data_IF_976983956051
#
_entry.id   IF_976983956051
#
_cell.length_a   1.000
_cell.length_b   1.000
_cell.length_c   1.000
_cell.angle_alpha   90.00
_cell.angle_beta   90.00
_cell.angle_gamma   90.00
#
_symmetry.space_group_name_H-M   'P 1'
#
loop_
_entity.id
_entity.type
_entity.pdbx_description
1 polymer ?
#
# COMPACT_ATOMS: atom_id res chain seq x y z
N UNK A 1 18.53 8.87 3.94
CA UNK A 1 16.99 8.02 3.39
C UNK A 1 15.82 9.11 3.44
N UNK A 2 14.95 8.45 2.40
CA UNK A 2 13.23 9.13 2.82
C UNK A 2 12.55 8.13 2.69
N UNK A 3 11.41 8.05 3.68
CA UNK A 3 10.34 7.19 3.50
C UNK A 3 9.03 8.04 3.58
N UNK A 4 7.98 7.43 2.48
CA UNK A 4 6.96 8.56 2.71
C UNK A 4 5.62 7.27 2.28
N UNK A 5 4.58 8.14 2.51
CA UNK A 5 3.75 6.95 1.79
C UNK A 5 2.95 7.41 0.69
N UNK A 6 1.91 7.01 0.00
CA UNK A 6 1.73 6.37 -1.48
C UNK A 6 0.26 7.65 -1.99
N UNK A 7 -0.93 7.19 -1.17
CA UNK A 7 -2.01 7.53 -1.09
C UNK A 7 -2.33 8.48 -0.65
N UNK A 8 -2.40 9.44 -1.73
CA UNK A 8 -2.88 10.95 -0.93
C UNK A 8 -1.71 11.81 -0.38
N UNK A 9 -0.15 10.94 -0.62
CA UNK A 9 0.48 11.74 -0.50
C UNK A 9 1.79 12.32 -1.41
N UNK A 10 2.08 11.32 -2.18
CA UNK A 10 2.32 11.61 -3.68
C UNK A 10 1.95 11.55 -4.42
N UNK A 11 0.63 10.42 -4.11
CA UNK A 11 -0.59 11.11 -5.18
C UNK A 11 -1.54 12.55 -4.71
N UNK A 12 -2.16 13.06 -5.63
CA UNK A 12 -3.48 14.07 -5.42
C UNK A 12 -4.15 13.44 -4.62
N UNK A 13 -5.09 14.51 -3.58
CA UNK A 13 -6.45 14.67 -2.81
C UNK A 13 -7.33 14.36 -4.15
N UNK A 14 -7.59 15.65 -4.64
CA UNK A 14 -8.62 15.76 -5.60
C UNK A 14 -7.74 16.52 -6.81
N UNK A 15 -8.62 16.79 -7.96
CA UNK A 15 -8.43 17.58 -8.93
C UNK A 15 -9.80 18.15 -9.87
N UNK A 16 -9.76 19.28 -10.05
CA UNK A 16 -10.77 19.90 -10.39
C UNK A 16 -12.21 19.90 -10.20
N UNK A 17 -12.27 19.44 -8.86
CA UNK A 17 -12.96 19.48 -7.58
C UNK A 17 -13.34 18.21 -7.45
N UNK A 18 -12.99 17.24 -8.30
CA UNK A 18 -13.14 15.64 -8.11
C UNK A 18 -12.15 15.16 -7.26
N UNK A 19 -12.55 13.80 -6.24
CA UNK A 19 -11.74 13.14 -5.97
C UNK A 19 -10.50 12.29 -6.64
N UNK A 20 -9.74 12.72 -6.26
CA UNK A 20 -8.78 11.19 -7.24
C UNK A 20 -8.64 10.07 -6.23
N UNK A 21 -8.24 8.92 -7.35
CA UNK A 21 -9.09 7.56 -6.49
C UNK A 21 -7.42 7.17 -5.80
N UNK A 22 -7.64 6.41 -5.00
CA UNK A 22 -6.40 5.31 -4.45
C UNK A 22 -5.54 4.81 -5.19
N UNK A 23 -4.54 3.72 -5.13
CA UNK A 23 -4.26 2.69 -5.33
C UNK A 23 -5.45 1.63 -5.99
N UNK A 24 -5.97 1.60 -4.53
CA UNK A 24 -6.82 0.30 -4.33
C UNK A 24 -7.85 0.60 -5.31
N UNK A 25 -8.66 1.95 -5.46
CA UNK A 25 -9.44 2.20 -6.60
C UNK A 25 -9.47 2.19 -8.35
N UNK A 26 -7.84 2.32 -8.27
CA UNK A 26 -7.41 2.09 -9.50
C UNK A 26 -7.14 1.05 -9.75
N UNK A 27 -7.69 -0.25 -9.24
CA UNK A 27 -7.37 -1.55 -9.11
C UNK A 27 -8.53 -1.42 -11.13
N UNK A 28 -7.95 -2.84 -11.74
CA UNK A 28 -9.17 -3.69 -12.47
C UNK A 28 -10.48 -3.61 -12.00
N UNK A 29 -10.87 -3.80 -11.34
CA UNK A 29 -11.77 -3.58 -10.73
C UNK A 29 -13.05 -2.87 -11.15
N UNK A 30 -13.67 -2.96 -12.35
CA UNK A 30 -14.72 -2.67 -12.79
C UNK A 30 -15.79 -2.01 -11.36
N UNK A 31 -15.87 -1.01 -10.78
CA UNK A 31 -16.73 -1.26 -9.77
C UNK A 31 -17.78 -1.74 -9.53
N UNK A 32 -17.52 -2.72 -8.81
CA UNK A 32 -18.68 -3.73 -9.05
C UNK A 32 -19.21 -2.66 -7.73
N UNK A 33 -20.85 -3.08 -7.85
CA UNK A 33 -21.68 -2.21 -7.08
C UNK A 33 -21.12 -2.47 -5.16
N UNK A 34 -21.01 -3.78 -5.24
CA UNK A 34 -20.15 -4.07 -3.70
C UNK A 34 -19.07 -3.47 -3.57
N UNK A 35 -18.01 -3.27 -3.79
CA UNK A 35 -16.89 -2.30 -3.53
C UNK A 35 -17.60 -0.59 -3.18
N UNK A 36 -17.93 -0.17 -4.07
CA UNK A 36 -18.75 0.80 -3.95
C UNK A 36 -19.69 1.28 -2.67
N UNK A 37 -20.66 0.21 -2.54
CA UNK A 37 -21.40 -0.04 -1.29
C UNK A 37 -20.22 -0.53 0.38
N UNK A 38 -19.27 -1.10 0.08
CA UNK A 38 -18.47 -1.30 1.07
C UNK A 38 -17.54 0.04 1.12
N UNK A 39 -17.01 0.86 0.51
CA UNK A 39 -16.41 2.39 0.33
C UNK A 39 -17.72 3.09 1.24
N UNK A 40 -18.94 3.40 0.98
CA UNK A 40 -20.12 3.63 1.60
C UNK A 40 -20.52 3.36 2.69
N UNK A 41 -20.12 2.33 2.88
CA UNK A 41 -20.18 1.66 4.80
C UNK A 41 -19.53 2.55 5.33
N UNK A 42 -17.63 2.21 5.17
CA UNK A 42 -17.11 2.29 5.94
C UNK A 42 -16.01 3.38 5.97
N UNK A 43 -16.07 4.11 4.90
CA UNK A 43 -15.40 5.25 4.43
C UNK A 43 -16.08 6.55 5.87
N UNK A 44 -17.08 6.51 5.80
CA UNK A 44 -18.04 7.91 6.74
C UNK A 44 -17.57 7.18 8.47
N UNK A 45 -16.90 5.89 8.40
CA UNK A 45 -16.45 5.52 10.06
C UNK A 45 -14.98 5.29 10.38
N UNK A 46 -14.25 5.47 9.28
CA UNK A 46 -12.68 5.65 9.08
C UNK A 46 -12.75 7.33 9.26
N UNK A 47 -12.95 8.16 8.88
CA UNK A 47 -12.85 9.64 9.11
C UNK A 47 -13.80 10.09 10.39
N UNK A 48 -14.83 9.16 11.05
CA UNK A 48 -15.11 9.65 11.93
C UNK A 48 -14.22 10.44 13.57
N UNK A 49 -14.64 11.45 13.61
CA UNK A 49 -13.01 11.68 15.06
C UNK A 49 -14.30 11.82 16.13
N UNK A 50 -15.04 10.89 16.18
CA UNK A 50 -15.78 10.93 17.78
C UNK A 50 -15.86 9.26 17.67
N UNK A 51 -15.14 8.38 17.37
CA UNK A 51 -14.74 7.22 17.57
C UNK A 51 -13.23 7.01 17.95
N UNK A 52 -13.14 5.92 18.46
CA UNK A 52 -11.98 5.55 18.89
C UNK A 52 -11.01 4.72 18.29
N UNK A 53 -10.05 4.79 18.05
CA UNK A 53 -9.08 3.77 17.26
C UNK A 53 -9.55 2.05 17.42
N UNK A 54 -9.57 2.26 18.85
CA UNK A 54 -10.34 0.78 19.80
C UNK A 54 -11.25 0.07 18.83
N UNK A 55 -12.55 1.43 18.63
CA UNK A 55 -13.73 0.79 18.13
C UNK A 55 -13.42 1.33 16.54
N UNK A 56 -12.48 1.56 16.06
CA UNK A 56 -12.97 1.53 14.63
C UNK A 56 -11.91 -0.04 14.33
N UNK A 57 -10.81 0.09 14.34
CA UNK A 57 -9.63 -1.44 14.05
C UNK A 57 -10.74 -2.35 13.94
N UNK A 58 -11.32 -3.13 14.54
CA UNK A 58 -12.25 -4.21 13.62
C UNK A 58 -13.13 -3.94 12.92
N UNK A 59 -13.32 -2.84 12.45
CA UNK A 59 -14.40 -2.21 11.57
C UNK A 59 -13.03 -2.27 10.29
N UNK A 60 -12.01 -1.70 10.34
CA UNK A 60 -11.34 -1.68 9.41
C UNK A 60 -10.77 -2.54 9.12
N UNK A 61 -10.52 -3.38 9.79
CA UNK A 61 -9.99 -5.08 9.24
C UNK A 61 -11.53 -6.10 8.34
N UNK A 62 -12.77 -5.61 9.04
CA UNK A 62 -13.84 -6.14 8.54
C UNK A 62 -13.79 -5.65 6.50
N UNK A 63 -13.42 -4.09 6.43
CA UNK A 63 -13.29 -3.48 5.13
C UNK A 63 -12.58 -4.06 4.65
N UNK A 64 -11.23 -4.32 4.94
CA UNK A 64 -10.30 -4.56 4.14
C UNK A 64 -10.26 -6.29 3.67
N UNK A 65 -10.39 -6.79 4.86
CA UNK A 65 -11.14 -8.44 4.53
C UNK A 65 -11.65 -8.44 3.19
N UNK A 66 -13.33 -8.04 3.50
CA UNK A 66 -14.00 -7.94 2.36
C UNK A 66 -14.21 -7.98 1.28
N UNK A 67 -13.08 -6.04 1.04
CA UNK A 67 -13.02 -5.71 0.09
C UNK A 67 -11.64 -6.29 -1.23
N UNK A 68 -10.55 -7.16 0.03
CA UNK A 68 -9.58 -8.65 -0.66
C UNK A 68 -10.39 -9.31 -1.05
N UNK A 69 -11.71 -10.18 -0.42
CA UNK A 69 -11.98 -11.23 -1.05
C UNK A 69 -12.93 -10.97 -2.36
N UNK A 70 -13.51 -9.50 -2.21
CA UNK A 70 -14.03 -9.15 -3.46
C UNK A 70 -13.37 -9.13 -4.92
N UNK A 71 -11.30 -8.36 -4.12
CA UNK A 71 -10.68 -8.66 -5.36
C UNK A 71 -9.94 -10.03 -6.06
N UNK A 72 -10.16 -11.33 -5.21
CA UNK A 72 -9.80 -12.31 -5.50
C UNK A 72 -10.43 -13.05 -6.25
N UNK A 73 -12.24 -13.23 -5.69
CA UNK A 73 -13.10 -12.85 -6.95
C UNK A 73 -13.17 -12.44 -8.35
N UNK A 74 -12.20 -11.41 -8.91
CA UNK A 74 -12.23 -10.42 -10.19
C UNK A 74 -11.31 -11.00 -10.72
N UNK A 75 -10.64 -12.39 -10.61
CA UNK A 75 -9.20 -13.11 -11.13
C UNK A 75 -8.37 -11.99 -12.26
N UNK A 76 -7.80 -11.06 -11.20
CA UNK A 76 -6.79 -9.86 -12.07
C UNK A 76 -5.96 -10.23 -12.54
N UNK A 77 -5.77 -10.29 -13.93
CA UNK A 77 -4.54 -10.51 -14.46
C UNK A 77 -3.94 -9.54 -15.00
N UNK A 78 -2.17 -9.83 -14.27
CA UNK A 78 -0.96 -8.90 -14.59
C UNK A 78 -1.04 -7.96 -15.45
N UNK A 79 -1.42 -8.69 -16.52
CA UNK A 79 -1.78 -7.60 -17.61
C UNK A 79 -2.48 -6.38 -18.15
N UNK A 80 -3.06 -6.32 -17.33
CA UNK A 80 -4.31 -5.96 -17.28
C UNK A 80 -3.95 -4.48 -16.62
N UNK A 81 -3.40 -4.32 -15.37
CA UNK A 81 -3.21 -3.43 -14.86
C UNK A 81 -1.96 -2.58 -15.26
N UNK A 82 -1.28 -2.22 -16.18
CA UNK A 82 -1.19 -1.47 -17.05
C UNK A 82 -2.57 -0.50 -17.63
N UNK A 83 -2.93 -1.17 -18.08
CA UNK A 83 -4.55 -0.78 -19.07
C UNK A 83 -5.53 0.32 -17.75
N UNK A 84 -5.20 -0.10 -16.88
CA UNK A 84 -6.48 0.17 -15.64
C UNK A 84 -5.50 1.57 -15.16
N UNK A 85 -4.42 0.96 -15.08
CA UNK A 85 -3.70 2.66 -14.34
C UNK A 85 -3.44 4.00 -15.25
N UNK A 86 -3.50 3.53 -16.92
CA UNK A 86 -2.89 4.15 -17.58
C UNK A 86 -4.57 5.33 -17.92
N UNK A 87 -5.82 4.59 -17.85
CA UNK A 87 -7.16 4.55 -18.25
C UNK A 87 -7.93 4.94 -16.87
N UNK A 88 -7.23 5.58 -15.99
CA UNK A 88 -7.16 5.73 -14.32
C UNK A 88 -7.37 7.26 -14.52
N UNK A 89 -8.15 7.67 -13.50
CA UNK A 89 -7.81 9.51 -13.34
C UNK A 89 -6.21 9.80 -12.11
N UNK A 90 -5.70 8.83 -11.75
CA UNK A 90 -4.55 8.49 -10.75
C UNK A 90 -3.94 9.75 -11.31
N UNK A 91 -3.31 10.62 -10.37
CA UNK A 91 -2.62 11.39 -10.49
C UNK A 91 -1.37 12.15 -9.66
N UNK A 92 -0.15 11.72 -9.85
CA UNK A 92 1.14 12.35 -9.06
C UNK A 92 0.66 13.97 -8.87
N UNK A 93 1.20 14.62 -7.45
CA UNK A 93 1.53 16.29 -6.82
C UNK A 93 1.98 16.56 -8.14
N UNK A 94 2.10 17.46 -7.81
CA UNK A 94 2.51 18.82 -9.26
C UNK A 94 4.15 18.62 -8.59
N UNK A 95 5.16 18.93 -9.02
CA UNK A 95 6.44 18.87 -8.27
C UNK A 95 7.10 17.38 -8.67
N UNK A 96 6.00 16.24 -8.57
CA UNK A 96 6.58 15.14 -8.07
C UNK A 96 7.93 14.54 -8.99
N UNK A 97 7.81 15.03 -10.32
CA UNK A 97 9.05 14.42 -11.38
C UNK A 97 10.45 15.27 -10.58
N UNK A 98 10.66 16.30 -9.91
CA UNK A 98 11.97 16.64 -9.54
C UNK A 98 12.11 16.24 -8.18
N UNK A 99 10.82 15.97 -7.46
CA UNK A 99 11.28 15.10 -6.32
C UNK A 99 12.16 13.76 -6.33
N UNK A 100 11.37 13.15 -7.38
CA UNK A 100 11.90 11.63 -7.59
C UNK A 100 12.92 11.89 -8.29
N UNK A 101 13.69 12.57 -9.35
CA UNK A 101 14.52 12.74 -10.24
C UNK A 101 15.31 13.23 -8.82
N UNK A 102 15.63 14.38 -8.04
CA UNK A 102 16.76 14.50 -7.68
C UNK A 102 17.03 13.93 -6.40
N UNK A 103 16.37 12.72 -6.34
CA UNK A 103 16.76 11.76 -5.10
C UNK A 103 17.22 10.99 -5.77
N UNK A 104 17.16 10.50 -7.13
CA UNK A 104 17.77 9.53 -7.81
C UNK A 104 19.46 10.44 -7.95
N UNK A 105 19.43 11.46 -8.64
CA UNK A 105 20.62 11.96 -9.00
C UNK A 105 21.39 12.08 -7.32
N UNK A 106 21.01 12.04 -6.39
CA UNK A 106 21.92 12.31 -5.29
C UNK A 106 21.71 10.83 -4.55
N UNK A 107 21.35 9.49 -5.38
CA UNK A 107 21.27 8.07 -4.51
C UNK A 107 20.97 8.08 -3.61
N UNK A 108 20.24 9.06 -2.68
CA UNK A 108 19.05 8.94 -1.46
C UNK A 108 18.50 8.05 -1.80
N UNK A 109 18.29 7.13 -1.06
CA UNK A 109 17.10 6.03 -1.00
C UNK A 109 16.25 6.79 -0.29
N UNK A 110 14.58 5.79 -1.37
CA UNK A 110 13.55 5.86 -1.14
C UNK A 110 12.80 4.78 -0.28
N UNK A 111 12.18 4.92 0.37
CA UNK A 111 11.17 3.69 0.79
C UNK A 111 9.76 4.36 1.08
N UNK A 112 9.11 3.78 0.05
CA UNK A 112 7.40 4.15 -0.07
C UNK A 112 6.86 2.89 0.18
N UNK A 113 6.04 3.30 2.01
CA UNK A 113 5.57 2.38 2.34
C UNK A 113 3.83 3.01 2.74
N UNK A 114 3.17 2.06 1.67
CA UNK A 114 1.73 2.01 1.16
C UNK A 114 0.87 0.72 2.04
N UNK A 115 0.16 1.18 2.77
CA UNK A 115 -1.49 0.17 2.95
C UNK A 115 -2.13 0.30 1.59
N UNK A 116 -1.71 0.76 0.24
CA UNK A 116 -2.49 0.31 -0.90
C UNK A 116 -2.25 -0.71 -1.34
N UNK A 117 -2.79 -1.10 -2.93
CA UNK A 117 -2.00 -1.77 -3.87
C UNK A 117 -0.76 -1.58 -4.58
N UNK A 118 0.04 -2.16 -3.95
CA UNK A 118 1.75 -2.80 -4.33
C UNK A 118 2.03 -2.30 -5.71
N UNK A 119 1.12 -3.52 -6.47
CA UNK A 119 1.52 -3.17 -8.05
C UNK A 119 0.84 -2.67 -8.83
N UNK A 120 -0.38 -1.62 -8.47
CA UNK A 120 -0.90 -0.70 -8.90
C UNK A 120 -0.32 0.69 -8.69
N UNK A 121 0.49 0.86 -7.39
CA UNK A 121 1.37 1.60 -7.21
C UNK A 121 2.50 1.95 -7.92
N UNK A 122 3.26 0.53 -8.07
CA UNK A 122 4.47 0.66 -9.08
C UNK A 122 4.36 1.22 -10.19
N UNK A 123 3.27 0.25 -10.98
CA UNK A 123 2.45 0.88 -12.32
C UNK A 123 2.47 1.95 -12.32
N UNK A 124 1.60 3.23 -11.46
CA UNK A 124 1.72 4.33 -11.49
C UNK A 124 2.89 5.07 -11.71
N UNK A 125 4.22 4.97 -11.21
CA UNK A 125 5.13 5.64 -10.88
C UNK A 125 6.05 4.87 -12.19
N UNK A 126 6.25 3.96 -12.80
CA UNK A 126 6.58 2.93 -13.69
C UNK A 126 6.16 4.10 -15.12
N UNK A 127 4.89 4.21 -15.26
CA UNK A 127 3.75 4.77 -16.47
C UNK A 127 4.50 6.46 -16.27
N UNK A 128 4.32 7.26 -14.87
CA UNK A 128 5.35 8.48 -15.01
C UNK A 128 6.39 8.73 -15.02
N UNK A 129 7.58 7.82 -15.33
CA UNK A 129 8.45 7.68 -15.44
C UNK A 129 9.67 7.38 -14.72
N UNK A 130 9.27 7.69 -13.20
CA UNK A 130 9.75 8.09 -12.47
C UNK A 130 9.92 6.70 -11.10
N UNK A 131 9.88 5.60 -11.73
CA UNK A 131 10.42 4.56 -10.59
C UNK A 131 11.94 3.89 -10.78
N UNK A 132 12.74 4.65 -10.13
CA UNK A 132 14.51 4.83 -9.98
C UNK A 132 14.97 3.06 -9.09
N UNK A 133 15.69 2.81 -9.71
CA UNK A 133 16.49 2.13 -8.63
C UNK A 133 16.48 2.51 -7.39
N UNK A 134 17.10 3.59 -6.84
CA UNK A 134 16.84 4.27 -5.36
C UNK A 134 15.31 3.80 -4.56
N UNK A 135 14.59 3.71 -5.38
CA UNK A 135 13.14 3.37 -4.94
C UNK A 135 12.43 1.68 -4.27
N UNK A 136 12.14 1.61 -3.44
CA UNK A 136 12.36 0.63 -2.93
C UNK A 136 10.46 0.60 -1.99
N UNK A 137 9.42 -0.30 -2.74
CA UNK A 137 8.37 -0.44 -1.95
C UNK A 137 7.76 -1.15 -0.80
N UNK A 138 7.05 -0.86 0.34
CA UNK A 138 6.38 -1.92 1.11
C UNK A 138 5.15 -1.68 0.81
N UNK A 139 4.20 -2.82 0.42
CA UNK A 139 2.98 -2.25 0.20
C UNK A 139 1.83 -3.95 -0.02
N UNK A 140 0.64 -3.88 0.09
CA UNK A 140 0.15 -5.27 -0.30
C UNK A 140 0.15 -5.63 -1.89
N UNK A 141 0.74 -6.57 -1.96
CA UNK A 141 1.12 -7.04 -3.33
C UNK A 141 0.10 -8.08 -3.92
N UNK A 142 -0.76 -7.79 -5.35
CA UNK A 142 -1.34 -9.35 -5.68
C UNK A 142 -0.18 -10.41 -5.95
N UNK A 143 -0.65 -11.75 -5.17
CA UNK A 143 -0.47 -13.01 -5.93
C UNK A 143 -0.46 -13.07 -7.06
N UNK A 144 0.68 -13.51 -7.59
CA UNK A 144 0.93 -13.58 -9.24
C UNK A 144 1.43 -15.05 -9.00
N UNK A 145 1.37 -16.55 -9.56
CA UNK A 145 2.36 -17.52 -9.02
C UNK A 145 3.56 -17.44 -9.46
N UNK A 146 3.83 -16.71 -10.48
CA UNK A 146 5.29 -16.46 -10.80
C UNK A 146 6.27 -15.20 -10.12
N UNK A 147 5.19 -14.75 -9.08
CA UNK A 147 5.83 -13.33 -8.62
C UNK A 147 5.85 -13.69 -7.01
N UNK A 148 5.53 -14.34 -6.02
CA UNK A 148 5.67 -14.46 -5.45
C UNK A 148 7.20 -15.26 -4.61
N UNK A 149 7.53 -16.34 -5.60
CA UNK A 149 8.79 -16.70 -5.25
C UNK A 149 9.66 -15.65 -5.04
N UNK A 150 10.33 -14.77 -6.58
CA UNK A 150 11.15 -13.82 -6.27
C UNK A 150 10.96 -12.35 -5.90
N UNK A 151 9.92 -12.36 -5.21
CA UNK A 151 9.67 -11.24 -4.31
C UNK A 151 9.75 -11.97 -2.40
N UNK A 152 9.56 -13.15 -2.68
CA UNK A 152 9.95 -13.81 -1.20
C UNK A 152 11.66 -13.75 -0.99
N UNK A 153 12.36 -14.19 -2.25
CA UNK A 153 13.83 -14.20 -2.20
C UNK A 153 14.09 -12.62 -2.07
N UNK A 154 13.45 -11.82 -2.32
CA UNK A 154 13.84 -10.64 -2.21
C UNK A 154 13.67 -9.91 -0.65
N UNK A 155 12.83 -10.30 0.14
CA UNK A 155 12.51 -9.38 1.07
C UNK A 155 13.36 -10.52 1.87
N UNK A 156 13.79 -12.04 1.95
CA UNK A 156 14.98 -12.70 2.88
C UNK A 156 16.25 -12.08 2.35
N UNK A 157 16.84 -11.94 1.15
CA UNK A 157 18.34 -10.89 1.03
C UNK A 157 18.30 -9.83 1.34
N UNK A 158 17.17 -8.63 1.69
CA UNK A 158 16.59 -7.44 1.62
C UNK A 158 16.59 -7.43 3.44
N UNK A 159 16.43 -8.25 3.94
CA UNK A 159 15.59 -8.26 5.04
C UNK A 159 16.30 -8.84 6.44
N UNK A 160 16.87 -8.66 7.49
CA UNK A 160 17.36 -9.49 8.16
C UNK A 160 16.07 -10.54 9.30
N UNK A 161 15.19 -9.68 9.24
CA UNK A 161 13.89 -10.66 9.53
C UNK A 161 12.57 -10.24 8.73
N UNK A 162 12.15 -11.32 8.43
CA UNK A 162 11.15 -11.75 7.38
C UNK A 162 10.08 -12.45 7.92
N UNK A 163 8.96 -11.72 8.66
CA UNK A 163 7.59 -12.63 9.23
C UNK A 163 6.79 -13.17 7.72
N UNK A 164 6.54 -14.55 7.98
CA UNK A 164 5.52 -14.80 6.61
C UNK A 164 4.31 -15.94 7.03
N UNK A 165 3.20 -15.26 7.24
CA UNK A 165 1.95 -15.36 7.54
C UNK A 165 1.88 -15.84 9.23
N UNK A 166 2.70 -14.62 9.56
CA UNK A 166 2.78 -14.32 11.41
C UNK A 166 1.82 -12.72 11.15
N UNK A 167 0.36 -13.06 12.39
CA UNK A 167 -0.30 -12.33 12.28
C UNK A 167 -0.22 -11.78 13.86
N UNK A 168 0.58 -12.06 14.53
CA UNK A 168 1.25 -11.81 15.89
C UNK A 168 2.27 -10.50 16.40
N UNK A 169 1.92 -10.31 17.36
CA UNK A 169 2.97 -9.27 17.74
C UNK A 169 3.93 -9.84 18.61
N UNK A 170 4.12 -11.24 18.47
CA UNK A 170 5.09 -11.91 19.06
C UNK A 170 6.67 -11.41 18.71
N UNK A 171 7.06 -11.76 17.76
CA UNK A 171 8.47 -10.79 17.23
C UNK A 171 8.52 -9.23 17.01
N UNK A 172 7.59 -8.58 16.79
CA UNK A 172 7.72 -7.09 17.30
C UNK A 172 8.48 -6.99 18.66
N UNK A 173 6.94 -7.50 19.52
CA UNK A 173 7.53 -7.39 21.05
C UNK A 173 8.98 -7.62 21.41
N UNK A 174 9.21 -9.20 20.62
CA UNK A 174 10.36 -9.76 21.20
C UNK A 174 11.76 -8.57 20.99
N UNK A 175 11.59 -7.86 19.73
CA UNK A 175 12.58 -7.42 18.82
C UNK A 175 12.78 -5.77 19.96
N UNK A 176 11.41 -5.18 20.47
CA UNK A 176 11.18 -4.12 21.07
C UNK A 176 11.82 -4.45 23.10
N UNK A 177 11.77 -5.55 23.73
CA UNK A 177 11.85 -5.99 24.65
C UNK A 177 14.07 -6.33 24.72
N UNK A 178 13.95 -6.79 23.21
CA UNK A 178 15.77 -6.79 23.41
C UNK A 178 16.27 -5.52 23.17
N UNK A 179 15.55 -4.46 22.35
CA UNK A 179 16.14 -3.08 22.33
C UNK A 179 16.30 -2.00 23.78
N UNK A 180 15.22 -2.74 24.73
CA UNK A 180 14.50 -1.68 26.12
C UNK A 180 15.40 -2.47 26.85
N UNK A 181 16.29 -3.68 27.18
CA UNK A 181 16.27 -4.40 27.96
C UNK A 181 15.16 -4.93 29.24
N UNK A 182 14.15 -4.76 28.57
CA UNK A 182 12.70 -4.94 29.58
C UNK A 182 12.60 -7.21 29.15
N UNK A 183 12.66 -7.36 30.38
CA UNK A 183 12.17 -8.55 30.79
C UNK A 183 10.91 -8.82 30.76
N UNK A 184 10.49 -9.71 30.22
CA UNK A 184 8.70 -9.79 30.15
C UNK A 184 8.12 -9.82 32.04
N UNK A 185 6.98 -9.32 32.03
CA UNK A 185 6.34 -9.24 33.09
C UNK A 185 5.73 -10.79 33.49
N UNK A 186 6.68 -11.66 34.22
CA UNK A 186 5.97 -12.77 34.60
C UNK A 186 5.02 -12.88 34.66
N UNK A 187 4.27 -14.29 33.93
CA UNK A 187 3.26 -14.55 34.54
C UNK A 187 2.52 -14.79 35.70
#
# INVERSE_FOLDING_TARGET
MVISDFDMTLTRFAHNGKRCPTSYSNSPLKFSLQLKELLNKYYPIEINASLSVEEKLPLMVEWWTKAHELLLQQEIRKDLLAVVVKESEAMLRDGYKLFFDHLQEHSIPLLILSAGIGDILEEVIRQAGVFHPNIKVLSNFMDFDESVEERMQFHLDSYDIVLVKDETMEVPNAVLRYLTGSESPEN
#
